data_IF_909968543689
#
_entry.id   IF_909968543689
#
_cell.length_a   1.000
_cell.length_b   1.000
_cell.length_c   1.000
_cell.angle_alpha   90.00
_cell.angle_beta   90.00
_cell.angle_gamma   90.00
#
_symmetry.space_group_name_H-M   'P 1'
#
loop_
_entity.id
_entity.type
_entity.pdbx_description
1 polymer ?
#
# COMPACT_ATOMS: atom_id res chain seq x y z
N UNK A 1 24.71 23.99 29.13
CA UNK A 1 24.66 22.27 29.10
C UNK A 1 22.94 22.26 27.95
N UNK A 2 22.25 22.42 28.14
CA UNK A 2 20.95 22.32 27.32
C UNK A 2 21.03 22.44 25.86
N UNK A 3 21.72 23.48 25.41
CA UNK A 3 22.43 23.29 23.82
C UNK A 3 22.79 22.36 23.07
N UNK A 4 23.33 21.13 23.66
CA UNK A 4 23.86 19.95 23.41
C UNK A 4 22.96 18.49 23.58
N UNK A 5 22.26 18.55 24.25
CA UNK A 5 21.59 17.66 24.34
C UNK A 5 20.02 17.64 23.28
N UNK A 6 19.87 19.12 22.74
CA UNK A 6 18.64 19.27 22.10
C UNK A 6 19.55 18.67 20.25
N UNK A 7 21.07 19.12 19.92
CA UNK A 7 21.52 18.87 18.89
C UNK A 7 21.29 17.54 18.81
N UNK A 8 21.92 16.74 19.54
CA UNK A 8 22.48 15.25 19.16
C UNK A 8 20.97 14.96 19.14
N UNK A 9 19.79 15.15 19.78
CA UNK A 9 18.15 14.28 19.36
C UNK A 9 17.56 14.33 17.98
N UNK A 10 17.88 16.09 17.31
CA UNK A 10 18.40 16.38 15.83
C UNK A 10 18.69 15.70 14.64
N UNK A 11 20.07 15.11 15.22
CA UNK A 11 21.38 14.50 14.47
C UNK A 11 20.77 13.34 14.14
N UNK A 12 20.08 12.69 15.40
CA UNK A 12 19.71 11.19 15.04
C UNK A 12 17.97 10.91 14.48
N UNK A 13 17.10 12.37 14.83
CA UNK A 13 16.26 12.18 13.78
C UNK A 13 16.73 12.29 12.13
N UNK A 14 17.74 13.03 11.57
CA UNK A 14 17.56 13.71 10.20
C UNK A 14 18.61 12.44 9.72
N UNK A 15 19.43 11.58 10.62
CA UNK A 15 19.88 10.60 10.07
C UNK A 15 18.65 9.36 9.68
N UNK A 16 18.12 9.17 10.31
CA UNK A 16 16.45 7.98 10.79
C UNK A 16 16.05 8.53 9.56
N UNK A 17 15.32 9.92 9.24
CA UNK A 17 14.67 10.36 8.19
C UNK A 17 15.68 9.85 6.64
N UNK A 18 16.84 10.16 6.55
CA UNK A 18 17.18 9.87 5.42
C UNK A 18 17.57 8.10 5.40
N UNK A 19 17.92 7.12 6.70
CA UNK A 19 17.47 6.11 5.97
C UNK A 19 16.65 5.66 6.11
N UNK A 20 15.05 6.16 6.30
CA UNK A 20 13.83 5.41 6.02
C UNK A 20 13.54 5.98 4.60
N UNK A 21 14.04 7.23 4.34
CA UNK A 21 14.49 7.47 2.52
C UNK A 21 14.89 6.63 1.80
N UNK A 22 16.35 6.10 2.22
CA UNK A 22 16.62 5.11 1.38
C UNK A 22 16.33 3.63 0.89
N UNK A 23 15.32 3.48 2.21
CA UNK A 23 14.71 2.44 2.04
C UNK A 23 13.05 1.94 1.67
N UNK A 24 12.70 3.78 1.65
CA UNK A 24 11.47 3.40 0.78
C UNK A 24 11.60 3.75 -0.53
N UNK A 25 13.14 4.37 -1.19
CA UNK A 25 13.73 4.09 -2.18
C UNK A 25 13.63 2.88 -3.05
N UNK A 26 14.57 1.99 -1.88
CA UNK A 26 14.64 0.39 -2.34
C UNK A 26 13.48 -0.68 -2.53
N UNK A 27 12.79 -0.55 -1.69
CA UNK A 27 11.48 -0.55 -2.08
C UNK A 27 10.25 -0.33 -2.94
N UNK A 28 10.14 0.61 -3.43
CA UNK A 28 9.75 1.50 -4.47
C UNK A 28 10.40 0.90 -6.22
N UNK A 29 11.80 0.70 -5.76
CA UNK A 29 12.52 -0.09 -7.16
C UNK A 29 12.56 -1.88 -7.19
N UNK A 30 12.10 -2.29 -5.90
CA UNK A 30 11.68 -3.52 -5.89
C UNK A 30 10.03 -3.50 -6.41
N UNK A 31 9.29 -2.62 -6.23
CA UNK A 31 8.14 -2.84 -6.54
C UNK A 31 7.89 -2.56 -7.73
N UNK A 32 8.40 -1.72 -8.46
CA UNK A 32 8.55 -1.94 -9.88
C UNK A 32 9.26 -2.99 -11.17
N UNK A 33 10.03 -3.92 -10.24
CA UNK A 33 10.52 -5.24 -10.57
C UNK A 33 9.53 -6.16 -10.49
N UNK A 34 9.46 -6.26 -9.60
CA UNK A 34 7.63 -7.10 -9.29
C UNK A 34 6.66 -6.60 -9.73
N UNK A 35 6.22 -5.56 -10.38
CA UNK A 35 4.73 -5.09 -11.18
C UNK A 35 5.30 -5.52 -12.79
N UNK A 36 6.24 -5.40 -13.21
CA UNK A 36 7.25 -5.78 -14.67
C UNK A 36 6.80 -7.22 -14.32
N UNK A 37 7.18 -8.06 -13.57
CA UNK A 37 7.68 -9.37 -13.37
C UNK A 37 6.04 -9.85 -13.27
N UNK A 38 4.91 -9.33 -12.47
CA UNK A 38 4.04 -9.64 -12.58
C UNK A 38 3.37 -9.70 -13.80
N UNK A 39 2.95 -8.63 -14.66
CA UNK A 39 2.39 -8.34 -16.03
C UNK A 39 2.95 -9.14 -17.08
N UNK A 40 4.33 -9.44 -16.81
CA UNK A 40 4.50 -10.61 -17.69
C UNK A 40 4.25 -12.41 -17.82
N UNK A 41 4.15 -12.45 -16.40
CA UNK A 41 4.11 -13.83 -16.23
C UNK A 41 2.54 -14.17 -15.42
N UNK A 42 1.93 -13.08 -15.24
CA UNK A 42 0.36 -13.29 -14.81
C UNK A 42 -0.66 -14.47 -15.53
N UNK A 43 -0.38 -14.87 -16.63
CA UNK A 43 -1.30 -15.87 -17.17
C UNK A 43 -0.78 -17.40 -16.96
N UNK A 44 0.48 -17.40 -16.82
CA UNK A 44 1.40 -18.34 -16.39
C UNK A 44 0.78 -18.38 -15.09
N UNK A 45 1.11 -17.47 -13.85
CA UNK A 45 0.94 -17.78 -12.84
C UNK A 45 -0.86 -18.54 -12.68
N UNK A 46 -1.94 -17.86 -13.16
CA UNK A 46 -3.24 -17.69 -12.95
C UNK A 46 -3.52 -19.71 -13.73
N UNK A 47 -2.76 -20.45 -13.91
CA UNK A 47 -2.72 -21.59 -14.63
C UNK A 47 -2.83 -22.65 -13.23
N UNK A 48 -1.71 -22.30 -11.95
CA UNK A 48 -1.47 -22.78 -11.10
C UNK A 48 -1.47 -21.76 -9.58
N UNK A 49 -2.71 -22.54 -9.33
CA UNK A 49 -3.48 -21.39 -8.41
C UNK A 49 -2.87 -21.53 -6.73
N UNK A 50 -2.55 -22.30 -6.13
CA UNK A 50 -1.43 -21.79 -5.13
C UNK A 50 -0.32 -20.66 -5.70
N UNK A 51 0.28 -20.78 -6.70
CA UNK A 51 1.59 -20.28 -7.17
C UNK A 51 1.13 -18.24 -7.25
N UNK A 52 -0.35 -18.46 -7.59
CA UNK A 52 -1.03 -17.19 -7.63
C UNK A 52 -1.80 -16.53 -6.32
N UNK A 53 -1.92 -17.13 -5.83
CA UNK A 53 -2.18 -16.62 -4.13
C UNK A 53 -0.98 -16.21 -3.63
N UNK A 54 0.01 -16.79 -3.57
CA UNK A 54 1.20 -16.53 -3.26
C UNK A 54 1.88 -15.30 -3.88
N UNK A 55 1.78 -14.94 -5.59
CA UNK A 55 2.48 -13.73 -6.09
C UNK A 55 1.63 -12.50 -5.59
N UNK A 56 -0.22 -12.93 -5.70
CA UNK A 56 -1.05 -11.69 -5.39
C UNK A 56 -0.45 -11.15 -3.91
N UNK A 57 -0.52 -11.98 -2.90
CA UNK A 57 0.06 -12.02 -1.80
C UNK A 57 1.61 -11.60 -1.47
N UNK A 58 2.53 -11.73 -2.39
CA UNK A 58 3.94 -10.23 -2.39
C UNK A 58 3.50 -9.55 -2.78
N UNK A 59 2.39 -9.10 -3.67
CA UNK A 59 2.23 -7.71 -4.80
C UNK A 59 1.92 -6.88 -3.41
N UNK A 60 0.73 -7.45 -2.78
CA UNK A 60 0.23 -6.93 -1.73
C UNK A 60 0.79 -6.53 -0.49
N UNK A 61 1.76 -7.10 -0.35
CA UNK A 61 3.15 -7.05 0.97
C UNK A 61 3.66 -5.97 0.88
N UNK A 62 4.43 -6.25 -0.97
CA UNK A 62 5.21 -4.77 -1.21
C UNK A 62 4.28 -3.36 -1.18
N UNK A 63 3.79 -3.55 -1.69
CA UNK A 63 2.13 -2.32 -1.65
C UNK A 63 2.30 -1.72 -0.79
N UNK A 64 1.66 -2.35 0.58
CA UNK A 64 1.69 -2.11 1.98
C UNK A 64 2.73 -1.63 2.33
N UNK A 65 3.91 -2.53 2.41
CA UNK A 65 4.92 -1.72 3.17
C UNK A 65 5.27 -0.98 2.91
N UNK A 66 5.09 -0.46 1.36
CA UNK A 66 5.93 1.30 0.71
C UNK A 66 4.51 1.96 1.26
N UNK A 67 3.77 1.47 1.43
CA UNK A 67 2.60 2.62 2.42
C UNK A 67 2.86 3.22 3.39
N UNK A 68 3.75 1.80 4.47
CA UNK A 68 3.61 1.64 6.06
C UNK A 68 5.30 2.70 5.91
N UNK A 69 6.03 2.68 5.44
CA UNK A 69 7.45 3.11 5.11
C UNK A 69 7.23 4.30 4.72
N UNK A 70 6.46 4.63 3.37
CA UNK A 70 6.22 6.01 3.24
C UNK A 70 5.85 6.94 4.06
N UNK A 71 4.48 6.49 4.83
CA UNK A 71 4.38 6.97 5.72
C UNK A 71 4.72 7.14 7.26
N UNK A 72 5.42 6.12 7.65
CA UNK A 72 6.65 6.69 9.10
C UNK A 72 7.80 7.67 8.46
N UNK A 73 8.22 7.67 7.20
CA UNK A 73 9.14 8.64 6.38
C UNK A 73 8.67 9.89 6.69
N UNK A 74 7.14 10.21 5.99
CA UNK A 74 6.30 11.37 6.01
C UNK A 74 6.42 12.01 7.32
N UNK A 75 5.81 11.11 8.23
CA UNK A 75 6.11 11.39 10.03
C UNK A 75 6.96 11.87 10.32
N UNK A 76 8.08 11.68 10.30
CA UNK A 76 9.55 12.00 10.58
C UNK A 76 10.29 13.05 9.70
N UNK A 77 9.61 13.45 8.69
CA UNK A 77 10.41 14.19 7.46
C UNK A 77 9.92 15.54 7.99
N UNK A 78 8.23 15.47 8.11
CA UNK A 78 7.57 16.84 8.50
C UNK A 78 8.09 17.45 9.61
N UNK A 79 7.76 17.05 10.88
CA UNK A 79 8.74 17.39 12.04
C UNK A 79 10.23 17.92 11.90
N UNK A 80 11.17 17.67 11.28
CA UNK A 80 12.60 17.51 11.19
C UNK A 80 13.45 18.40 9.93
N UNK A 81 12.20 18.83 8.94
CA UNK A 81 12.68 19.39 7.96
C UNK A 81 11.77 20.98 7.29
N UNK A 82 10.67 20.43 8.18
CA UNK A 82 9.20 21.98 7.88
C UNK A 82 9.47 22.72 8.69
N UNK A 83 9.27 23.70 8.70
CA UNK A 83 8.89 24.91 9.86
C UNK A 83 7.81 24.52 10.67
N UNK A 84 7.27 24.64 11.59
CA UNK A 84 6.05 24.73 12.46
C UNK A 84 5.15 25.43 11.97
N UNK A 85 4.44 25.40 10.98
CA UNK A 85 3.06 26.31 10.49
C UNK A 85 2.06 25.16 10.89
N UNK A 86 0.88 25.54 10.77
CA UNK A 86 -0.43 25.16 11.14
C UNK A 86 -0.92 23.88 9.61
N UNK A 87 -0.53 24.71 9.07
CA UNK A 87 -0.54 24.40 7.54
C UNK A 87 0.19 22.25 6.81
N UNK A 88 1.33 22.52 7.52
CA UNK A 88 2.38 21.55 7.24
C UNK A 88 1.74 20.33 8.03
N UNK A 89 1.44 20.74 8.84
CA UNK A 89 0.80 19.25 10.02
C UNK A 89 -0.44 18.95 9.83
N UNK A 90 -1.36 19.38 8.51
CA UNK A 90 -2.50 19.20 8.58
C UNK A 90 -2.91 17.42 8.69
N UNK A 91 -1.64 16.93 7.93
CA UNK A 91 -1.88 15.44 7.56
C UNK A 91 -1.45 14.49 9.00
N UNK A 92 -0.80 15.32 9.66
CA UNK A 92 -0.70 14.60 11.08
C UNK A 92 -1.83 15.08 12.40
N UNK A 93 -2.24 16.05 11.84
CA UNK A 93 -3.71 16.30 13.13
C UNK A 93 -5.09 15.72 12.43
N UNK A 94 -4.96 15.56 11.45
CA UNK A 94 -6.09 14.82 10.61
C UNK A 94 -5.76 13.34 9.81
N UNK A 95 -5.63 12.17 10.87
CA UNK A 95 -4.53 11.01 10.32
C UNK A 95 -5.83 10.07 9.95
N UNK A 96 -7.00 10.45 10.09
CA UNK A 96 -8.66 9.64 9.52
C UNK A 96 -9.19 9.86 8.57
N UNK A 97 -8.95 11.55 8.03
CA UNK A 97 -9.12 12.24 6.90
C UNK A 97 -8.15 11.70 5.06
N UNK A 98 -6.92 12.16 6.05
CA UNK A 98 -6.38 11.34 5.56
C UNK A 98 -5.93 10.07 4.87
N UNK A 99 -6.00 9.07 5.68
CA UNK A 99 -5.96 8.03 5.54
C UNK A 99 -7.15 7.26 4.37
N UNK A 100 -8.04 7.61 4.69
CA UNK A 100 -9.64 7.50 3.71
C UNK A 100 -9.38 8.04 2.75
N UNK A 101 -8.95 9.10 2.17
CA UNK A 101 -8.47 9.59 1.12
C UNK A 101 -7.29 9.03 0.35
N UNK A 102 -6.26 8.71 0.71
CA UNK A 102 -5.04 8.19 0.42
C UNK A 102 -5.64 6.70 -0.09
N UNK A 103 -6.71 5.90 0.47
CA UNK A 103 -7.28 4.53 0.51
C UNK A 103 -8.32 4.54 -0.81
N UNK A 104 -8.81 5.82 -0.80
CA UNK A 104 -9.78 6.07 -2.41
C UNK A 104 -8.70 6.24 -3.24
N UNK A 105 -7.58 7.12 -3.50
CA UNK A 105 -7.02 7.25 -4.50
C UNK A 105 -6.13 5.95 -4.81
N UNK A 106 -5.28 4.74 -3.77
CA UNK A 106 -4.82 3.85 -4.32
C UNK A 106 -6.00 2.86 -4.32
N UNK A 107 -7.21 2.51 -4.07
CA UNK A 107 -8.41 1.75 -4.58
C UNK A 107 -8.40 1.96 -6.41
N UNK A 108 -8.75 3.18 -6.53
CA UNK A 108 -8.83 3.94 -7.58
C UNK A 108 -7.71 3.26 -9.00
N UNK A 109 -6.11 3.54 -8.46
CA UNK A 109 -5.61 2.93 -9.25
C UNK A 109 -5.21 1.89 -9.63
N UNK A 110 -5.40 0.89 -8.50
CA UNK A 110 -5.31 -0.39 -8.18
C UNK A 110 -6.79 -1.16 -9.82
N UNK A 111 -7.85 -0.48 -9.35
CA UNK A 111 -8.70 -0.61 -10.77
C UNK A 111 -8.37 -0.48 -11.51
N UNK A 112 -7.57 0.67 -11.93
CA UNK A 112 -7.08 1.19 -13.16
C UNK A 112 -5.87 0.23 -13.75
N UNK A 113 -5.27 -0.36 -12.64
CA UNK A 113 -3.85 -1.05 -13.12
C UNK A 113 -4.67 -2.63 -13.67
N UNK A 114 -5.77 -2.93 -13.00
CA UNK A 114 -6.91 -4.06 -13.80
C UNK A 114 -6.66 -3.98 -15.18
N UNK A 115 -7.74 -2.98 -15.99
CA UNK A 115 -8.16 -2.41 -16.57
C UNK A 115 -7.24 -2.20 -17.80
N UNK A 116 -6.16 -1.63 -17.43
CA UNK A 116 -4.55 -1.50 -18.60
C UNK A 116 -4.08 -2.77 -18.67
N UNK A 117 -4.25 -3.91 -17.49
CA UNK A 117 -3.77 -5.06 -18.05
C UNK A 117 -5.16 -6.22 -19.19
N UNK A 118 -5.92 -5.84 -18.25
CA UNK A 118 -7.10 -6.87 -19.44
C UNK A 118 -7.69 -6.62 -20.76
N UNK A 119 -7.71 -4.96 -20.92
CA UNK A 119 -8.25 -4.39 -22.27
C UNK A 119 -7.80 -3.61 -23.25
N UNK A 120 -6.34 -2.72 -22.99
CA UNK A 120 -5.47 -2.79 -23.58
C UNK A 120 -6.56 -1.65 -24.38
N UNK A 121 -6.88 -0.37 -23.72
CA UNK A 121 -7.45 0.83 -24.02
C UNK A 121 -8.85 0.59 -24.53
N UNK A 122 -9.71 1.55 -23.91
CA UNK A 122 -10.99 2.24 -24.13
C UNK A 122 -12.19 0.69 -24.52
N UNK A 123 -12.56 0.23 -23.29
CA UNK A 123 -14.30 -0.20 -23.76
C UNK A 123 -14.19 -1.12 -22.23
N UNK A 124 -14.49 -0.45 -21.45
CA UNK A 124 -15.46 -1.01 -20.42
C UNK A 124 -16.33 -0.46 -19.96
N UNK A 125 -17.88 -1.74 -19.65
CA UNK A 125 -18.91 -1.18 -19.00
C UNK A 125 -18.66 -0.79 -17.82
N UNK A 126 -19.23 0.20 -17.74
CA UNK A 126 -19.77 0.66 -15.97
C UNK A 126 -19.78 -0.40 -15.37
N UNK A 127 -20.65 -1.65 -15.51
CA UNK A 127 -20.98 -2.95 -14.68
C UNK A 127 -20.01 -3.70 -14.36
N UNK A 128 -18.29 -4.03 -15.07
CA UNK A 128 -17.66 -4.53 -15.56
C UNK A 128 -16.44 -4.07 -13.84
N UNK A 129 -16.46 -2.68 -13.66
CA UNK A 129 -15.64 -1.73 -13.28
C UNK A 129 -16.08 -1.56 -11.41
N UNK A 130 -18.06 -1.81 -11.75
CA UNK A 130 -18.59 -2.03 -10.41
C UNK A 130 -18.14 -3.74 -9.85
N UNK A 131 -18.38 -4.49 -11.27
CA UNK A 131 -18.13 -6.06 -10.53
C UNK A 131 -16.61 -5.87 -9.61
N UNK A 132 -15.27 -5.17 -10.18
CA UNK A 132 -13.80 -5.45 -9.66
C UNK A 132 -14.24 -4.65 -8.63
N UNK A 133 -14.58 -3.47 -8.20
CA UNK A 133 -14.86 -2.81 -7.16
C UNK A 133 -15.80 -3.48 -5.91
N UNK A 134 -16.84 -4.11 -6.59
CA UNK A 134 -17.59 -4.87 -5.47
C UNK A 134 -16.93 -5.88 -5.14
N UNK A 135 -16.09 -6.39 -5.68
CA UNK A 135 -15.23 -7.95 -5.51
C UNK A 135 -15.07 -7.88 -3.33
N UNK A 136 -15.40 -8.92 -3.13
CA UNK A 136 -14.95 -9.25 -1.34
C UNK A 136 -13.38 -8.46 -1.32
N UNK A 137 -12.62 -8.98 -2.27
CA UNK A 137 -11.44 -8.67 -2.23
C UNK A 137 -10.82 -7.38 -1.71
N UNK A 138 -11.33 -6.57 -2.70
CA UNK A 138 -10.89 -5.03 -2.94
C UNK A 138 -11.58 -4.11 -1.39
N UNK A 139 -12.52 -4.99 -1.13
CA UNK A 139 -13.31 -4.20 0.40
C UNK A 139 -12.15 -4.58 1.46
N UNK A 140 -11.32 -5.75 1.47
CA UNK A 140 -10.50 -6.14 1.95
C UNK A 140 -9.12 -5.30 1.77
N UNK A 141 -8.92 -5.33 0.76
CA UNK A 141 -7.57 -4.01 0.62
C UNK A 141 -8.00 -2.74 0.95
N UNK A 142 -9.05 -2.15 0.91
CA UNK A 142 -9.40 -0.97 1.06
C UNK A 142 -9.21 -0.70 2.77
N UNK A 143 -9.75 -1.92 3.61
CA UNK A 143 -9.42 -1.97 5.02
C UNK A 143 -8.33 -2.02 5.59
N UNK A 144 -7.46 -3.01 4.76
CA UNK A 144 -5.71 -3.44 5.06
C UNK A 144 -5.08 -1.90 4.73
N UNK A 145 -5.33 -1.21 3.41
CA UNK A 145 -4.89 -0.06 3.43
C UNK A 145 -5.08 1.03 4.29
N UNK A 146 -6.21 1.05 5.08
CA UNK A 146 -6.93 2.42 5.39
C UNK A 146 -6.30 2.05 6.75
N UNK A 147 -5.98 0.49 7.50
CA UNK A 147 -5.81 0.72 8.64
C UNK A 147 -4.20 0.88 8.88
N UNK A 148 -3.20 0.27 7.93
CA UNK A 148 -2.04 0.97 7.44
C UNK A 148 -1.50 2.10 7.66
N UNK A 149 -2.50 3.01 7.15
CA UNK A 149 -1.94 3.98 6.71
C UNK A 149 -2.61 5.01 8.19
N UNK A 150 -3.50 4.38 9.00
CA UNK A 150 -4.52 5.41 10.26
C UNK A 150 -3.57 5.03 11.12
N UNK A 151 -2.42 3.63 11.53
CA UNK A 151 -1.91 3.52 12.57
C UNK A 151 -0.65 3.73 12.34
N UNK A 152 0.05 3.75 11.18
CA UNK A 152 1.61 4.40 10.94
C UNK A 152 1.39 6.15 11.28
N UNK A 153 0.25 6.83 10.44
CA UNK A 153 0.25 8.01 11.02
C UNK A 153 0.36 8.29 12.14
N UNK A 154 -0.72 7.67 13.23
CA UNK A 154 -0.84 8.09 15.17
C UNK A 154 0.34 7.70 15.36
N UNK A 155 1.24 6.98 14.65
CA UNK A 155 2.54 6.31 15.57
C UNK A 155 1.96 4.85 16.57
N UNK A 156 1.11 4.14 16.19
CA UNK A 156 0.22 3.09 16.68
C UNK A 156 0.91 1.43 16.42
N UNK A 157 1.54 1.86 15.33
CA UNK A 157 1.86 0.81 14.01
C UNK A 157 3.23 -0.50 15.19
N UNK A 158 2.53 -1.52 15.80
CA UNK A 158 3.42 -2.52 16.24
C UNK A 158 3.35 -3.70 15.64
N UNK A 159 4.35 -5.16 15.98
CA UNK A 159 4.29 -6.05 15.72
C UNK A 159 2.88 -6.87 15.34
N UNK A 160 2.11 -6.64 15.98
CA UNK A 160 0.72 -7.61 16.42
C UNK A 160 -0.16 -6.47 14.90
N UNK A 161 -0.43 -5.50 15.10
CA UNK A 161 -0.64 -4.58 14.09
C UNK A 161 -0.58 -5.16 12.67
N UNK A 162 0.90 -4.79 12.51
CA UNK A 162 1.22 -5.36 11.20
C UNK A 162 1.10 -6.64 10.89
N UNK A 163 1.07 -7.62 11.48
CA UNK A 163 0.67 -9.34 11.33
C UNK A 163 -0.67 -8.70 11.18
N UNK A 164 -1.53 -8.68 11.80
CA UNK A 164 -2.96 -8.28 11.39
C UNK A 164 -3.42 -7.95 9.99
N UNK A 165 -2.56 -6.38 9.36
CA UNK A 165 -2.46 -5.77 8.28
C UNK A 165 -2.30 -6.93 7.01
N UNK A 166 -1.28 -7.76 7.27
CA UNK A 166 -0.78 -8.96 6.83
C UNK A 166 -1.72 -9.95 6.26
N UNK A 167 -2.76 -10.28 7.14
CA UNK A 167 -3.34 -11.59 7.27
C UNK A 167 -4.41 -10.78 6.65
N UNK A 168 -5.00 -10.02 6.73
CA UNK A 168 -5.85 -9.10 5.81
C UNK A 168 -5.69 -9.02 4.01
N UNK A 169 -4.43 -8.56 4.10
CA UNK A 169 -3.95 -8.97 2.49
C UNK A 169 -3.87 -10.29 1.98
N UNK A 170 -3.65 -11.50 3.04
CA UNK A 170 -3.64 -12.78 2.78
C UNK A 170 -5.13 -13.32 2.18
N UNK A 171 -6.08 -13.13 3.04
CA UNK A 171 -7.36 -13.37 2.63
C UNK A 171 -7.60 -12.93 1.23
N UNK A 172 -7.48 -11.26 1.04
CA UNK A 172 -7.91 -10.69 0.04
C UNK A 172 -6.89 -11.77 -0.85
N UNK A 173 -5.67 -11.67 -1.33
CA UNK A 173 -5.32 -12.76 -1.89
C UNK A 173 -6.28 -13.85 -2.51
N UNK A 174 -6.49 -14.66 -1.46
CA UNK A 174 -7.15 -16.11 -1.73
C UNK A 174 -8.32 -15.39 -1.92
N UNK A 175 -8.96 -14.85 -1.96
CA UNK A 175 -10.11 -14.53 -2.38
C UNK A 175 -10.32 -14.12 -3.69
N UNK A 176 -9.23 -12.95 -4.11
CA UNK A 176 -9.10 -12.90 -5.44
C UNK A 176 -8.90 -13.74 -6.76
N UNK A 177 -7.80 -14.71 -5.77
CA UNK A 177 -7.57 -15.83 -6.75
C UNK A 177 -8.62 -16.92 -6.80
N UNK A 178 -9.43 -17.30 -5.68
CA UNK A 178 -10.44 -17.71 -6.19
C UNK A 178 -11.76 -17.18 -6.38
N UNK A 179 -11.63 -16.14 -6.65
CA UNK A 179 -13.34 -15.28 -7.63
C UNK A 179 -12.57 -15.57 -9.03
N UNK A 180 -11.01 -15.52 -9.36
CA UNK A 180 -10.56 -15.22 -10.61
C UNK A 180 -10.82 -16.79 -11.35
N UNK A 181 -10.44 -17.90 -10.13
CA UNK A 181 -10.31 -19.35 -10.79
C UNK A 181 -12.18 -19.97 -11.13
N UNK A 182 -12.97 -19.62 -10.37
CA UNK A 182 -14.71 -19.64 -10.49
C UNK A 182 -14.95 -18.86 -11.94
N UNK A 183 -14.52 -17.47 -12.02
CA UNK A 183 -14.81 -16.84 -12.94
C UNK A 183 -14.03 -17.97 -14.63
N UNK A 184 -12.91 -17.94 -14.49
CA UNK A 184 -12.32 -18.97 -15.56
C UNK A 184 -12.73 -19.86 -15.90
N UNK A 185 -13.56 -20.80 -14.92
CA UNK A 185 -14.65 -22.03 -15.35
C UNK A 185 -15.73 -21.82 -16.37
N UNK A 186 -16.38 -20.43 -16.46
CA UNK A 186 -17.03 -19.95 -16.82
C UNK A 186 -17.24 -19.63 -18.41
N UNK A 187 -16.20 -19.23 -18.88
CA UNK A 187 -15.88 -18.58 -20.14
C UNK A 187 -14.66 -20.29 -20.90
#
# INVERSE_FOLDING_TARGET
MLKGIKAEGSVNKKVRTTILGCVFAFFLALAYLENISFLRYVNYVLSIPPFAVTMFFIHNIIAVSLIIIGMSFYVDFVPAFLPKRDIDYVVLNHPRIFALAFTIIILTVSVLRVYRFHYGFLLMNLTQILMLLSLPHGILEAFGIYRAIYKTLKGELTNRVLAEIYMIFLLAAILEVGFLQVLKIRY
#
